data_IF_557502409794
#
_entry.id   IF_557502409794
#
_cell.length_a   1.000
_cell.length_b   1.000
_cell.length_c   1.000
_cell.angle_alpha   90.00
_cell.angle_beta   90.00
_cell.angle_gamma   90.00
#
_symmetry.space_group_name_H-M   'P 1'
#
loop_
_entity.id
_entity.type
_entity.pdbx_description
1 polymer ?
#
# COMPACT_ATOMS: atom_id res chain seq x y z
N UNK A 1 27.22 -3.60 51.75
CA UNK A 1 27.33 -3.64 50.17
C UNK A 1 25.95 -4.34 50.13
N UNK A 2 24.70 -3.69 49.17
CA UNK A 2 23.97 -4.56 48.65
C UNK A 2 23.89 -3.88 46.66
N UNK A 3 24.40 -4.85 46.08
CA UNK A 3 23.93 -4.85 44.39
C UNK A 3 22.70 -4.96 44.37
N UNK A 4 22.27 -3.78 43.18
CA UNK A 4 21.07 -3.98 42.68
C UNK A 4 21.80 -4.14 41.67
N UNK A 5 20.90 -5.47 40.51
CA UNK A 5 21.38 -6.01 39.75
C UNK A 5 20.17 -5.14 38.81
N UNK A 6 20.56 -4.63 38.29
CA UNK A 6 19.95 -3.57 36.97
C UNK A 6 19.46 -4.94 35.82
N UNK A 7 18.11 -5.05 35.38
CA UNK A 7 17.87 -6.27 34.60
C UNK A 7 18.03 -4.91 33.09
N UNK A 8 18.98 -5.46 32.41
CA UNK A 8 18.35 -4.92 31.31
C UNK A 8 17.32 -6.13 30.43
N UNK A 9 16.48 -4.90 29.96
CA UNK A 9 15.41 -5.28 29.15
C UNK A 9 15.92 -5.39 27.80
N UNK A 10 15.57 -6.01 27.60
CA UNK A 10 16.08 -7.08 25.85
C UNK A 10 14.79 -6.58 25.03
N UNK A 11 14.33 -6.15 24.12
CA UNK A 11 13.10 -5.98 23.57
C UNK A 11 12.50 -7.09 23.68
N UNK A 12 11.68 -7.14 23.17
CA UNK A 12 10.97 -8.60 23.11
C UNK A 12 10.23 -8.63 21.79
N UNK A 13 11.03 -9.76 21.02
CA UNK A 13 11.06 -10.16 19.56
C UNK A 13 9.40 -10.31 19.96
N UNK A 14 8.41 -10.07 19.10
CA UNK A 14 7.29 -10.44 18.96
C UNK A 14 7.30 -11.65 18.17
N UNK A 15 7.23 -12.95 19.05
CA UNK A 15 7.28 -14.15 18.18
C UNK A 15 6.06 -14.44 17.45
N UNK A 16 5.60 -14.09 15.90
CA UNK A 16 4.91 -14.30 15.30
C UNK A 16 5.09 -15.49 14.43
N UNK A 17 5.32 -16.99 15.37
CA UNK A 17 5.15 -17.89 14.90
C UNK A 17 3.99 -18.80 14.81
N UNK A 18 3.67 -18.57 13.68
CA UNK A 18 2.57 -20.16 13.20
C UNK A 18 2.52 -21.40 13.43
N UNK A 19 1.23 -21.57 13.85
CA UNK A 19 1.59 -23.14 14.62
C UNK A 19 1.70 -24.18 13.32
N UNK A 20 3.26 -24.57 12.68
CA UNK A 20 3.37 -25.28 11.74
C UNK A 20 2.61 -26.88 11.65
N UNK A 21 1.84 -27.09 12.26
CA UNK A 21 0.64 -28.15 12.29
C UNK A 21 -0.63 -27.48 11.49
N UNK A 22 -0.52 -26.20 10.67
CA UNK A 22 -1.41 -25.44 9.77
C UNK A 22 -0.76 -26.24 8.12
N UNK A 23 0.90 -26.69 8.01
CA UNK A 23 1.12 -26.90 6.63
C UNK A 23 0.13 -28.17 6.61
N UNK A 24 0.24 -27.85 4.73
CA UNK A 24 -0.38 -28.67 4.11
C UNK A 24 -2.24 -28.67 4.22
N UNK A 25 -2.75 -27.66 4.72
CA UNK A 25 -4.18 -27.69 5.60
C UNK A 25 -5.10 -26.70 4.49
N UNK A 26 -6.19 -26.37 3.80
CA UNK A 26 -6.80 -25.60 3.79
C UNK A 26 -6.97 -25.04 4.85
N UNK A 27 -6.68 -23.29 4.68
CA UNK A 27 -7.18 -22.22 5.45
C UNK A 27 -6.95 -21.03 4.88
N UNK A 28 -8.13 -19.97 5.57
CA UNK A 28 -8.35 -19.05 5.49
C UNK A 28 -7.57 -17.62 5.60
N UNK A 29 -6.50 -16.91 5.50
CA UNK A 29 -5.76 -15.82 6.06
C UNK A 29 -6.51 -14.63 5.82
N UNK A 30 -6.65 -13.69 6.61
CA UNK A 30 -7.46 -12.53 6.63
C UNK A 30 -8.72 -12.97 7.28
N UNK A 31 -9.77 -12.73 8.28
CA UNK A 31 -10.98 -13.00 8.02
C UNK A 31 -11.82 -11.90 7.50
N UNK A 32 -11.94 -12.16 6.03
CA UNK A 32 -11.85 -10.83 5.60
C UNK A 32 -11.71 -9.14 4.79
N UNK A 33 -12.34 -9.32 4.17
CA UNK A 33 -11.48 -7.56 3.43
C UNK A 33 -10.37 -7.71 2.16
N UNK A 34 -10.20 -7.05 1.71
CA UNK A 34 -9.58 -7.44 0.50
C UNK A 34 -8.14 -7.84 0.18
N UNK A 35 -7.41 -8.15 1.48
CA UNK A 35 -6.81 -9.05 1.68
C UNK A 35 -6.94 -10.46 1.61
N UNK A 36 -8.29 -11.14 2.18
CA UNK A 36 -8.52 -12.27 2.09
C UNK A 36 -8.38 -13.32 1.17
N UNK A 37 -8.02 -14.08 1.82
CA UNK A 37 -7.66 -15.18 0.64
C UNK A 37 -7.96 -16.92 1.19
N UNK A 38 -8.70 -17.97 0.73
CA UNK A 38 -8.45 -19.36 1.25
C UNK A 38 -7.91 -19.89 0.18
N UNK A 39 -6.91 -20.97 0.89
CA UNK A 39 -6.07 -21.75 0.38
C UNK A 39 -5.31 -23.16 0.70
N UNK A 40 -4.17 -23.50 0.27
CA UNK A 40 -3.47 -24.51 0.85
C UNK A 40 -1.75 -23.72 1.73
N UNK A 41 -1.97 -23.97 2.87
CA UNK A 41 -0.68 -23.53 3.45
C UNK A 41 0.41 -24.37 2.74
N UNK A 42 1.17 -23.82 2.18
CA UNK A 42 2.34 -24.71 1.52
C UNK A 42 3.55 -24.65 2.65
N UNK A 43 3.91 -23.47 3.48
CA UNK A 43 5.06 -23.33 3.93
C UNK A 43 4.56 -22.28 5.16
N UNK A 44 5.42 -22.82 6.28
CA UNK A 44 5.36 -21.41 7.30
C UNK A 44 6.54 -21.13 7.97
N UNK A 45 7.43 -19.80 7.11
CA UNK A 45 8.52 -19.31 7.15
C UNK A 45 9.01 -18.79 8.41
N UNK A 46 10.13 -18.03 8.64
CA UNK A 46 10.57 -17.52 10.05
C UNK A 46 9.38 -16.01 10.13
N UNK A 47 9.42 -15.35 9.33
CA UNK A 47 8.19 -14.07 9.12
C UNK A 47 7.72 -14.01 8.21
N UNK A 48 7.25 -14.92 7.73
CA UNK A 48 5.60 -15.16 6.18
C UNK A 48 5.46 -16.55 6.40
N UNK A 49 3.91 -16.16 5.85
CA UNK A 49 3.74 -17.52 5.30
C UNK A 49 3.45 -18.08 3.78
N UNK A 50 3.39 -19.10 3.21
CA UNK A 50 3.26 -19.54 1.57
C UNK A 50 1.50 -19.94 1.44
N UNK A 51 0.99 -19.72 1.01
CA UNK A 51 -0.71 -20.08 0.10
C UNK A 51 -0.73 -20.20 -1.20
N UNK A 52 -0.78 -21.17 -1.81
CA UNK A 52 -1.47 -21.30 -2.94
C UNK A 52 -3.01 -21.36 -2.61
N UNK A 53 -3.11 -20.30 -3.27
CA UNK A 53 -4.70 -19.96 -3.32
C UNK A 53 -5.70 -21.38 -4.20
N UNK A 54 -7.36 -21.18 -3.62
CA UNK A 54 -7.93 -22.25 -3.57
C UNK A 54 -8.70 -21.39 -5.09
N UNK A 55 -9.09 -22.86 -6.35
CA UNK A 55 -9.07 -22.37 -7.43
C UNK A 55 -8.55 -21.46 -8.40
N UNK A 56 -7.11 -21.54 -7.89
CA UNK A 56 -6.52 -20.92 -9.40
C UNK A 56 -5.00 -21.05 -8.60
N UNK A 57 -4.24 -21.48 -9.59
CA UNK A 57 -2.46 -21.60 -9.54
C UNK A 57 -1.55 -20.60 -8.53
N UNK A 58 -1.89 -19.73 -8.32
CA UNK A 58 -1.54 -18.75 -7.68
C UNK A 58 -0.85 -18.89 -5.90
N UNK A 59 0.63 -18.61 -6.31
CA UNK A 59 1.32 -18.40 -4.98
C UNK A 59 1.24 -17.06 -3.79
N UNK A 60 0.71 -17.05 -3.06
CA UNK A 60 0.40 -15.75 -2.12
C UNK A 60 1.43 -15.86 -0.94
N UNK A 61 2.46 -15.18 -0.92
CA UNK A 61 3.55 -15.12 0.40
C UNK A 61 2.84 -13.59 1.28
N UNK A 62 2.63 -14.03 2.67
CA UNK A 62 2.09 -13.07 3.43
C UNK A 62 3.04 -12.70 4.29
N UNK A 63 3.42 -11.51 4.54
CA UNK A 63 4.35 -11.20 5.98
C UNK A 63 3.64 -10.97 7.10
N UNK A 64 4.45 -12.24 7.87
CA UNK A 64 3.87 -12.67 9.38
C UNK A 64 3.47 -11.62 10.07
N UNK A 65 4.14 -10.22 10.38
CA UNK A 65 3.73 -9.36 11.22
C UNK A 65 2.25 -8.67 10.85
N UNK A 66 2.02 -8.90 9.90
CA UNK A 66 0.72 -8.17 9.24
C UNK A 66 -0.85 -9.07 9.29
N UNK A 67 -0.48 -10.34 9.33
CA UNK A 67 -1.42 -11.83 9.30
C UNK A 67 -2.31 -11.47 10.87
N UNK A 68 -2.95 -10.91 10.59
CA UNK A 68 -4.13 -10.97 12.07
C UNK A 68 -4.93 -11.76 12.96
N UNK A 69 -4.96 -13.62 11.10
CA UNK A 69 -5.67 -14.25 11.35
C UNK A 69 -5.59 -15.04 10.43
N UNK A 70 -5.46 -16.62 10.79
CA UNK A 70 -5.55 -17.32 10.50
C UNK A 70 -6.84 -18.56 10.63
N UNK A 71 -7.27 -18.89 9.63
CA UNK A 71 -8.45 -20.09 10.21
C UNK A 71 -8.85 -21.57 9.78
N UNK A 72 -8.58 -22.66 9.83
CA UNK A 72 -8.92 -23.86 9.32
C UNK A 72 -10.24 -24.02 8.43
N UNK A 73 -10.58 -24.59 7.72
CA UNK A 73 -11.76 -25.05 7.21
C UNK A 73 -11.73 -26.94 7.60
N UNK A 74 -12.29 -27.42 9.05
CA UNK A 74 -11.90 -28.51 9.26
C UNK A 74 -12.72 -29.51 8.62
N UNK A 75 -13.97 -29.07 7.48
CA UNK A 75 -14.59 -29.68 6.74
C UNK A 75 -13.77 -30.76 5.24
N UNK A 76 -13.00 -29.06 4.71
CA UNK A 76 -12.51 -29.77 3.52
C UNK A 76 -10.90 -30.46 4.02
N UNK A 77 -10.47 -29.93 5.21
CA UNK A 77 -9.35 -31.02 5.68
C UNK A 77 -9.74 -32.25 5.79
N UNK A 78 -11.03 -32.70 6.74
CA UNK A 78 -11.34 -33.81 6.81
C UNK A 78 -11.10 -35.01 5.88
N UNK A 79 -11.89 -34.29 4.17
CA UNK A 79 -11.72 -34.67 3.18
C UNK A 79 -10.40 -35.31 2.09
N UNK A 80 -9.66 -34.31 2.45
CA UNK A 80 -8.34 -33.92 1.86
C UNK A 80 -7.79 -35.25 2.35
N UNK A 81 -7.48 -35.40 4.01
CA UNK A 81 -6.63 -36.33 4.57
C UNK A 81 -7.07 -38.04 4.15
N UNK A 82 -8.14 -38.22 3.04
CA UNK A 82 -8.79 -39.33 2.82
C UNK A 82 -8.41 -39.72 0.95
N UNK A 83 -8.51 -38.45 0.77
CA UNK A 83 -8.23 -38.38 -0.92
C UNK A 83 -6.58 -38.25 -1.77
N UNK A 84 -5.94 -38.05 -0.67
CA UNK A 84 -4.05 -38.02 -0.29
C UNK A 84 -3.98 -37.17 -1.80
N UNK A 85 -4.79 -36.04 -2.91
CA UNK A 85 -4.26 -35.42 -3.66
C UNK A 85 -3.36 -34.54 -3.33
N UNK A 86 -2.09 -34.34 -3.58
CA UNK A 86 -1.32 -33.27 -3.26
C UNK A 86 -1.27 -33.27 -4.65
N UNK A 87 -1.90 -31.76 -5.07
CA UNK A 87 -1.22 -30.61 -6.27
C UNK A 87 0.15 -30.29 -5.85
N UNK A 88 1.33 -30.66 -6.60
CA UNK A 88 2.67 -29.95 -6.34
C UNK A 88 2.89 -28.94 -7.30
N UNK A 89 2.80 -27.65 -6.41
CA UNK A 89 2.47 -26.31 -6.88
C UNK A 89 4.10 -25.57 -6.79
N UNK A 90 4.82 -25.39 -7.49
CA UNK A 90 5.92 -24.83 -7.49
C UNK A 90 5.96 -23.38 -7.12
N UNK A 91 6.91 -23.12 -5.38
CA UNK A 91 7.08 -22.07 -4.75
C UNK A 91 8.58 -21.60 -4.71
N UNK A 92 8.67 -20.48 -3.69
CA UNK A 92 9.79 -20.25 -3.43
C UNK A 92 10.01 -20.52 -2.35
N UNK A 93 10.93 -21.33 -1.37
CA UNK A 93 11.23 -20.71 -0.62
C UNK A 93 12.99 -20.29 -0.17
N UNK A 94 12.12 -19.61 1.34
CA UNK A 94 13.25 -18.15 2.13
C UNK A 94 13.51 -18.52 3.23
N UNK A 95 15.01 -18.41 4.16
CA UNK A 95 14.86 -17.89 4.90
C UNK A 95 14.13 -16.96 5.73
N UNK A 96 13.79 -15.72 4.97
CA UNK A 96 12.57 -15.00 5.50
C UNK A 96 11.95 -13.97 4.13
N UNK A 97 10.91 -13.50 4.66
CA UNK A 97 10.43 -12.68 4.18
C UNK A 97 11.11 -11.44 2.75
N UNK A 98 12.80 -10.98 3.68
CA UNK A 98 13.47 -10.17 3.07
C UNK A 98 14.44 -11.20 1.91
N UNK A 99 14.68 -12.03 1.73
CA UNK A 99 15.08 -13.05 1.50
C UNK A 99 14.09 -13.68 0.16
N UNK A 100 13.09 -14.17 0.06
CA UNK A 100 12.03 -14.32 -0.34
C UNK A 100 11.72 -12.72 -1.65
N UNK A 101 11.77 -11.86 -1.11
CA UNK A 101 11.46 -10.70 -2.38
C UNK A 101 12.91 -10.74 -2.92
N UNK A 102 14.27 -10.72 -2.90
CA UNK A 102 14.88 -10.81 -2.76
C UNK A 102 15.18 -11.77 -4.28
N UNK A 103 14.67 -13.02 -4.42
CA UNK A 103 14.64 -14.35 -5.11
C UNK A 103 13.87 -13.43 -5.70
N UNK A 104 12.75 -12.83 -6.01
CA UNK A 104 11.69 -12.21 -6.84
C UNK A 104 12.09 -10.98 -7.44
N UNK A 105 13.24 -10.42 -7.64
CA UNK A 105 13.56 -9.66 -8.29
C UNK A 105 13.47 -9.91 -10.15
N UNK A 106 13.82 -9.00 -10.29
CA UNK A 106 12.85 -9.10 -12.23
C UNK A 106 12.10 -9.79 -12.76
N UNK A 107 11.22 -10.70 -11.69
CA UNK A 107 9.85 -11.34 -12.15
C UNK A 107 8.40 -10.03 -11.61
N UNK A 108 7.54 -10.23 -12.58
CA UNK A 108 6.30 -9.94 -12.66
C UNK A 108 5.68 -9.96 -11.29
N UNK A 109 5.18 -9.20 -10.47
CA UNK A 109 5.00 -9.65 -8.73
C UNK A 109 3.29 -8.33 -8.63
N UNK A 110 2.52 -9.06 -7.98
CA UNK A 110 1.28 -8.30 -7.76
C UNK A 110 1.84 -8.31 -5.65
N UNK A 111 1.48 -7.12 -5.54
CA UNK A 111 2.20 -6.39 -4.21
C UNK A 111 0.87 -6.29 -3.49
N UNK A 112 0.46 -6.61 -2.28
CA UNK A 112 -1.07 -6.60 -1.72
C UNK A 112 -2.19 -7.38 -2.46
N UNK A 113 -2.69 -7.86 -1.89
CA UNK A 113 -3.87 -8.93 -2.78
C UNK A 113 -5.74 -7.77 -2.99
N UNK A 114 -5.57 -6.67 -2.52
CA UNK A 114 -6.44 -6.00 -2.51
C UNK A 114 -6.57 -4.55 -1.77
N UNK A 115 -7.22 -3.92 -2.41
CA UNK A 115 -7.49 -1.92 -1.95
C UNK A 115 -6.29 -1.35 -2.66
N UNK A 116 -6.07 -0.23 -1.58
CA UNK A 116 -5.84 1.05 -2.18
C UNK A 116 -4.55 1.12 -2.68
N UNK A 117 -3.58 0.11 -2.10
CA UNK A 117 -2.14 0.22 -2.41
C UNK A 117 -2.08 -1.24 -3.01
N UNK A 118 -2.97 -2.20 -3.60
CA UNK A 118 -3.10 -3.23 -4.55
C UNK A 118 -2.16 -2.59 -6.01
N UNK A 119 -0.90 -3.26 -6.18
CA UNK A 119 -0.48 -3.18 -7.48
C UNK A 119 0.76 -4.13 -7.96
N UNK A 120 0.49 -4.56 -9.68
CA UNK A 120 1.14 -5.45 -10.15
C UNK A 120 2.39 -4.68 -11.23
N UNK A 121 3.06 -5.36 -11.57
CA UNK A 121 4.55 -4.73 -12.35
C UNK A 121 5.40 -5.69 -12.27
N UNK A 122 7.20 -5.14 -12.77
CA UNK A 122 7.93 -6.10 -12.30
C UNK A 122 8.69 -5.33 -10.93
N UNK A 123 9.41 -5.93 -10.36
CA UNK A 123 10.06 -5.68 -9.33
C UNK A 123 11.38 -5.61 -9.51
N UNK A 124 12.02 -4.23 -9.87
CA UNK A 124 13.16 -3.98 -10.21
C UNK A 124 13.89 -4.33 -9.08
N UNK A 125 14.20 -4.05 -8.00
CA UNK A 125 14.86 -4.33 -6.76
C UNK A 125 14.28 -4.27 -5.22
N UNK A 126 14.28 -4.62 -3.76
CA UNK A 126 14.32 -4.53 -2.82
C UNK A 126 15.75 -3.94 -2.06
N UNK A 127 15.60 -2.88 -1.01
CA UNK A 127 16.73 -2.78 -0.06
C UNK A 127 16.02 -2.84 1.50
N UNK A 128 16.67 -2.24 2.21
CA UNK A 128 16.13 -2.75 3.77
C UNK A 128 14.79 -2.45 4.31
N UNK A 129 14.62 -1.47 3.66
CA UNK A 129 12.55 -0.34 4.41
C UNK A 129 12.06 -0.65 2.93
N UNK A 130 12.50 -0.63 1.88
CA UNK A 130 11.29 -0.19 0.67
C UNK A 130 11.75 -1.41 -0.36
N UNK A 131 10.99 -1.20 -1.37
CA UNK A 131 11.43 -2.03 -2.51
C UNK A 131 10.82 -1.06 -3.67
N UNK A 132 11.45 -0.99 -5.11
CA UNK A 132 11.13 -0.53 -6.66
C UNK A 132 10.09 -1.56 -7.15
N UNK A 133 8.94 -1.30 -7.70
CA UNK A 133 8.36 -1.90 -8.41
C UNK A 133 8.28 -1.05 -10.07
N UNK A 134 8.41 -1.20 -11.06
CA UNK A 134 8.11 -0.54 -12.38
C UNK A 134 6.59 -1.44 -12.92
N UNK A 135 6.03 0.04 -13.16
CA UNK A 135 4.12 -0.37 -13.68
C UNK A 135 4.49 0.38 -14.71
N UNK A 136 3.07 -0.03 -15.50
CA UNK A 136 3.22 0.49 -16.94
C UNK A 136 2.81 2.43 -17.05
N UNK A 137 1.77 2.42 -15.87
CA UNK A 137 1.43 3.76 -15.61
C UNK A 137 1.71 4.56 -14.88
N UNK A 138 1.96 4.49 -13.51
CA UNK A 138 3.03 4.94 -12.65
C UNK A 138 4.54 5.39 -12.51
N UNK A 139 5.56 3.96 -13.91
CA UNK A 139 6.92 4.34 -13.44
C UNK A 139 7.09 3.50 -12.68
N UNK A 140 8.27 3.63 -12.07
CA UNK A 140 8.61 3.58 -10.60
C UNK A 140 8.45 4.31 -9.18
N UNK A 141 7.32 2.77 -8.98
CA UNK A 141 6.67 3.45 -7.43
C UNK A 141 7.74 2.62 -6.56
N UNK A 142 8.63 3.24 -5.28
CA UNK A 142 8.58 2.55 -4.46
C UNK A 142 8.10 2.13 -2.95
N UNK A 143 7.66 0.95 -2.76
CA UNK A 143 7.00 0.91 -1.85
C UNK A 143 7.92 1.00 -0.40
N UNK A 144 7.07 1.22 0.69
CA UNK A 144 7.57 1.10 2.05
C UNK A 144 7.47 -0.47 2.67
N UNK A 145 8.29 -1.22 2.71
CA UNK A 145 8.34 -2.73 3.26
C UNK A 145 7.24 -2.76 4.17
N UNK A 146 7.36 -1.99 5.95
CA UNK A 146 6.38 -1.83 6.82
C UNK A 146 4.80 -1.81 6.26
N UNK A 147 4.41 -1.66 5.21
CA UNK A 147 3.16 -1.77 4.37
C UNK A 147 2.57 -2.71 3.50
N UNK A 148 3.61 -3.63 3.36
CA UNK A 148 3.50 -4.54 1.98
C UNK A 148 2.89 -6.00 3.02
N UNK A 149 1.77 -6.04 2.94
CA UNK A 149 0.94 -7.18 3.72
C UNK A 149 1.93 -8.66 2.88
N UNK A 150 1.88 -8.67 1.30
CA UNK A 150 1.65 -10.02 0.66
C UNK A 150 1.80 -9.69 -0.42
N UNK A 151 2.88 -10.48 -1.35
CA UNK A 151 2.96 -10.54 -2.32
C UNK A 151 2.99 -12.08 -3.11
N UNK A 152 2.42 -12.05 -4.23
CA UNK A 152 2.38 -13.31 -5.45
C UNK A 152 3.48 -12.74 -6.72
N UNK A 153 3.41 -13.76 -7.17
CA UNK A 153 3.77 -13.76 -8.78
C UNK A 153 2.82 -13.50 -9.48
N UNK A 154 2.45 -12.65 -10.59
CA UNK A 154 1.98 -12.41 -11.57
C UNK A 154 1.98 -13.74 -12.56
N UNK A 155 0.87 -14.25 -12.56
CA UNK A 155 0.80 -15.76 -13.47
C UNK A 155 0.56 -15.50 -14.98
N UNK A 156 0.17 -14.47 -14.75
CA UNK A 156 -0.58 -13.91 -16.26
C UNK A 156 0.46 -13.59 -17.26
N UNK A 157 1.59 -13.64 -17.25
CA UNK A 157 2.73 -12.99 -17.71
C UNK A 157 3.92 -14.33 -18.12
N UNK A 158 3.51 -15.32 -17.42
CA UNK A 158 4.57 -16.37 -17.64
C UNK A 158 3.98 -17.86 -18.74
N UNK A 159 2.75 -17.27 -19.03
CA UNK A 159 2.35 -18.47 -20.47
C UNK A 159 3.26 -18.13 -21.40
N UNK A 160 3.09 -16.99 -21.42
CA UNK A 160 4.04 -16.08 -23.18
C UNK A 160 5.65 -16.69 -23.19
N UNK A 161 6.01 -17.25 -22.31
CA UNK A 161 7.52 -17.22 -22.88
C UNK A 161 7.93 -18.49 -23.05
N UNK A 162 7.13 -19.77 -23.25
CA UNK A 162 7.56 -21.23 -24.13
C UNK A 162 7.46 -20.90 -25.29
N UNK A 163 6.94 -20.13 -26.11
CA UNK A 163 6.64 -20.22 -28.03
C UNK A 163 7.75 -19.00 -28.94
N UNK A 164 8.66 -18.40 -28.04
CA UNK A 164 9.35 -17.82 -28.82
C UNK A 164 9.57 -16.55 -28.87
N UNK A 165 10.90 -15.87 -30.02
CA UNK A 165 11.71 -14.97 -30.65
C UNK A 165 11.81 -14.01 -29.51
N UNK A 166 13.02 -13.65 -29.39
CA UNK A 166 13.59 -12.76 -28.88
C UNK A 166 13.56 -12.06 -27.54
N UNK A 167 14.85 -12.55 -26.80
CA UNK A 167 15.58 -11.58 -25.84
C UNK A 167 15.02 -9.86 -26.01
N UNK A 168 13.62 -9.30 -26.19
CA UNK A 168 13.64 -8.04 -25.81
C UNK A 168 14.43 -7.67 -25.09
N UNK A 169 15.25 -7.22 -24.78
CA UNK A 169 16.07 -6.58 -23.94
C UNK A 169 15.61 -5.11 -23.06
N UNK A 170 14.70 -5.80 -22.18
CA UNK A 170 13.42 -4.51 -21.79
C UNK A 170 14.35 -4.01 -20.32
N UNK A 171 14.86 -2.36 -20.82
CA UNK A 171 15.90 -1.66 -20.12
C UNK A 171 14.87 -0.92 -19.67
N UNK A 172 15.20 -1.89 -18.08
CA UNK A 172 14.29 -0.96 -16.91
C UNK A 172 15.12 0.82 -16.83
N UNK A 173 14.42 1.61 -16.56
CA UNK A 173 14.90 2.64 -15.95
C UNK A 173 15.61 1.99 -14.29
N UNK A 174 17.04 3.00 -14.28
CA UNK A 174 17.41 3.03 -13.15
C UNK A 174 16.79 3.09 -11.70
N UNK A 175 16.74 2.50 -11.21
CA UNK A 175 16.46 2.52 -9.88
C UNK A 175 17.31 4.05 -8.89
N UNK A 176 16.59 4.52 -8.00
CA UNK A 176 17.29 5.30 -7.22
C UNK A 176 17.86 4.74 -5.85
N UNK A 177 19.43 4.91 -5.97
CA UNK A 177 20.44 4.67 -5.24
C UNK A 177 20.08 4.75 -3.90
N UNK A 178 18.84 4.81 -3.05
CA UNK A 178 18.69 4.99 -2.18
C UNK A 178 18.98 3.99 -0.93
N UNK A 179 19.35 4.40 0.28
CA UNK A 179 20.04 3.39 1.60
C UNK A 179 18.97 3.04 1.96
N UNK A 180 17.65 3.91 2.27
CA UNK A 180 16.54 3.44 2.68
C UNK A 180 15.06 4.36 2.64
N UNK A 181 14.30 3.94 2.57
CA UNK A 181 13.32 4.67 1.92
C UNK A 181 13.03 5.83 2.49
N UNK A 182 13.65 6.50 3.31
CA UNK A 182 13.48 8.14 3.81
C UNK A 182 14.43 8.67 2.33
N UNK A 183 15.42 8.04 2.40
CA UNK A 183 16.98 8.89 1.27
C UNK A 183 15.71 9.01 -0.52
N UNK A 184 14.89 7.91 -0.28
CA UNK A 184 14.38 7.99 -1.45
C UNK A 184 13.79 9.45 -1.78
N UNK A 185 12.94 9.81 -0.95
CA UNK A 185 12.60 11.37 -0.62
C UNK A 185 13.62 12.77 -0.79
N UNK A 186 14.81 12.40 -0.59
CA UNK A 186 15.75 13.41 -1.09
C UNK A 186 16.45 13.32 -2.15
N UNK A 187 15.84 12.50 -2.85
CA UNK A 187 16.26 12.40 -4.50
C UNK A 187 14.78 12.70 -5.32
N UNK A 188 13.75 12.42 -4.63
CA UNK A 188 12.68 12.95 -5.42
C UNK A 188 12.23 14.27 -4.68
N UNK A 189 12.56 14.92 -4.17
CA UNK A 189 12.56 16.41 -3.41
C UNK A 189 12.67 17.16 -4.94
N UNK A 190 12.13 18.60 -4.82
CA UNK A 190 11.45 19.51 -5.34
C UNK A 190 11.21 18.88 -6.95
N UNK A 191 10.84 17.61 -7.44
CA UNK A 191 10.13 17.05 -8.39
C UNK A 191 8.34 17.01 -7.80
N UNK A 192 7.66 17.13 -8.95
CA UNK A 192 5.91 16.24 -8.61
C UNK A 192 6.15 15.20 -8.15
N UNK A 193 5.43 14.21 -6.84
CA UNK A 193 5.31 13.29 -6.54
C UNK A 193 3.87 12.81 -6.42
N UNK A 194 3.55 11.08 -6.68
CA UNK A 194 2.19 10.91 -6.42
C UNK A 194 2.69 9.74 -4.94
N UNK A 195 1.76 9.94 -3.44
CA UNK A 195 1.87 9.56 -2.95
C UNK A 195 0.88 8.75 -1.89
N UNK A 196 1.18 7.53 -2.09
CA UNK A 196 -0.31 5.87 -1.55
C UNK A 196 -1.12 6.51 -2.85
N UNK A 197 -1.35 5.14 -3.48
CA UNK A 197 -2.01 4.84 -4.94
C UNK A 197 -3.09 5.25 -4.54
N UNK A 198 -4.25 5.23 -3.84
CA UNK A 198 -5.00 5.08 -3.59
C UNK A 198 -6.14 5.61 -2.29
N UNK A 199 -7.46 5.48 -2.62
CA UNK A 199 -8.52 5.44 -0.95
C UNK A 199 -7.83 7.45 -0.74
N UNK A 200 -8.21 7.71 0.30
CA UNK A 200 -8.48 8.90 0.70
C UNK A 200 -7.33 9.22 1.28
N UNK A 201 -6.45 8.45 1.41
CA UNK A 201 -5.04 8.81 1.73
C UNK A 201 -3.54 9.16 0.59
N UNK A 202 -4.47 8.81 -0.43
CA UNK A 202 -3.71 9.33 -1.52
C UNK A 202 -3.76 10.61 -2.24
N UNK A 203 -2.25 11.79 -2.40
CA UNK A 203 -1.96 12.83 -2.77
C UNK A 203 -0.82 13.06 -3.71
N UNK A 204 -1.15 14.22 -3.96
CA UNK A 204 0.27 14.91 -5.19
C UNK A 204 0.72 15.91 -4.81
N UNK A 205 1.56 16.78 -4.96
CA UNK A 205 2.21 17.40 -5.62
C UNK A 205 3.82 17.65 -5.58
N UNK A 206 4.39 19.12 -5.08
CA UNK A 206 5.25 19.58 -5.05
C UNK A 206 6.22 18.74 -3.63
N UNK A 207 7.04 18.16 -3.62
CA UNK A 207 7.57 17.16 -2.77
C UNK A 207 8.78 18.67 -2.09
N UNK A 208 8.75 19.29 -0.81
CA UNK A 208 9.41 19.93 -0.23
C UNK A 208 10.45 19.51 0.62
N UNK A 209 11.35 20.28 1.32
CA UNK A 209 12.27 19.43 2.03
C UNK A 209 11.80 19.45 3.55
N UNK A 210 11.83 18.19 4.35
CA UNK A 210 11.72 17.67 5.41
C UNK A 210 11.95 18.81 6.37
N UNK A 211 11.42 19.59 6.85
CA UNK A 211 11.38 20.52 8.08
C UNK A 211 10.55 20.05 9.03
N UNK A 212 11.36 19.64 10.59
CA UNK A 212 10.87 19.09 11.46
C UNK A 212 10.41 17.58 11.72
N UNK A 213 11.20 16.66 10.56
CA UNK A 213 10.49 15.56 10.89
C UNK A 213 9.16 14.77 9.59
N UNK A 214 8.53 15.79 8.84
CA UNK A 214 7.56 15.26 8.05
C UNK A 214 7.63 15.86 6.95
N UNK A 215 7.73 15.24 6.00
CA UNK A 215 7.58 15.44 4.56
C UNK A 215 6.34 16.77 4.43
N UNK A 216 6.79 17.64 3.60
CA UNK A 216 5.75 18.53 3.34
C UNK A 216 5.25 18.51 1.79
N UNK A 217 4.20 18.71 1.55
CA UNK A 217 3.62 18.49 -0.01
C UNK A 217 3.16 20.12 -0.19
N UNK A 218 3.47 20.54 -1.57
CA UNK A 218 2.72 21.60 -2.26
C UNK A 218 1.56 21.19 -3.38
N UNK A 219 0.28 21.47 -3.24
CA UNK A 219 -0.65 21.24 -4.07
C UNK A 219 -2.05 22.30 -3.66
N UNK A 220 -1.58 23.13 -5.19
CA UNK A 220 -2.09 24.31 -5.63
C UNK A 220 -2.02 24.99 -4.46
N UNK A 221 -3.51 25.51 -3.60
CA UNK A 221 -3.56 26.62 -2.63
C UNK A 221 -2.99 26.21 -1.13
N UNK A 222 -3.11 24.51 -0.82
CA UNK A 222 -2.74 23.77 0.20
C UNK A 222 -1.44 23.41 0.16
N UNK A 223 -1.02 23.41 2.03
CA UNK A 223 0.40 22.91 2.15
C UNK A 223 0.25 21.61 2.83
N UNK A 224 0.70 20.82 2.57
CA UNK A 224 0.00 19.29 3.39
C UNK A 224 0.99 18.80 4.16
N UNK A 225 0.83 18.60 5.10
CA UNK A 225 2.61 17.80 6.21
C UNK A 225 1.88 16.45 6.55
N UNK A 226 2.73 15.24 6.03
CA UNK A 226 2.66 13.94 6.27
C UNK A 226 3.52 13.20 7.35
N UNK A 227 3.05 12.93 8.34
CA UNK A 227 4.34 11.83 9.28
C UNK A 227 4.78 11.12 8.21
N UNK A 228 6.01 10.48 8.60
CA UNK A 228 6.62 9.53 7.52
C UNK A 228 5.69 8.05 7.55
N UNK A 229 5.64 7.64 8.76
CA UNK A 229 4.57 6.36 8.93
C UNK A 229 3.52 6.24 7.96
N UNK A 230 2.99 6.97 7.70
CA UNK A 230 1.46 7.52 7.08
C UNK A 230 1.80 7.40 5.30
N UNK A 231 2.75 6.71 5.01
CA UNK A 231 3.41 7.15 3.74
C UNK A 231 4.32 5.63 3.35
N UNK A 232 2.82 4.84 2.19
CA UNK A 232 2.69 3.77 1.74
C UNK A 232 4.01 3.44 0.89
N UNK A 233 3.33 3.95 -0.44
CA UNK A 233 4.57 4.04 -1.50
C UNK A 233 4.91 5.74 -2.26
N UNK A 234 5.53 5.57 -2.92
CA UNK A 234 5.78 6.87 -3.53
C UNK A 234 6.47 7.04 -4.77
N UNK A 235 6.09 7.89 -5.90
CA UNK A 235 6.78 8.00 -7.61
C UNK A 235 6.86 9.47 -7.46
N UNK A 236 7.57 9.51 -8.78
CA UNK A 236 8.01 10.63 -9.20
C UNK A 236 6.83 10.82 -10.47
N UNK A 237 6.29 12.29 -10.55
CA UNK A 237 4.93 12.93 -11.68
C UNK A 237 3.73 12.29 -11.14
N UNK A 238 2.78 12.52 -11.96
CA UNK A 238 1.20 12.72 -11.86
C UNK A 238 0.79 11.44 -11.90
N UNK A 239 -0.05 10.55 -10.99
CA UNK A 239 -0.64 8.94 -10.64
C UNK A 239 -1.16 8.61 -12.39
N UNK A 240 -0.80 7.75 -13.40
CA UNK A 240 -1.43 7.20 -14.14
C UNK A 240 -0.53 8.25 -15.58
N UNK A 241 0.47 9.05 -15.82
CA UNK A 241 0.61 9.68 -16.73
C UNK A 241 1.52 8.97 -17.27
N UNK A 242 2.03 7.62 -17.22
CA UNK A 242 2.66 7.16 -18.65
C UNK A 242 1.17 6.39 -19.58
N UNK A 243 0.20 5.90 -18.76
CA UNK A 243 -0.58 5.45 -19.62
C UNK A 243 -0.93 6.40 -20.81
N UNK A 244 -1.36 8.17 -20.22
CA UNK A 244 -1.47 8.66 -21.24
C UNK A 244 -0.85 9.23 -22.29
N UNK A 245 0.32 8.34 -22.28
CA UNK A 245 1.82 8.99 -23.18
C UNK A 245 1.21 7.85 -24.32
N UNK A 246 1.06 6.45 -23.90
CA UNK A 246 0.61 5.43 -24.52
C UNK A 246 -0.75 5.38 -25.58
N UNK A 247 -1.56 5.71 -24.99
CA UNK A 247 -2.79 6.15 -25.69
C UNK A 247 -2.60 7.49 -26.86
N UNK A 248 -1.83 8.14 -26.75
CA UNK A 248 -1.68 9.50 -27.10
C UNK A 248 -0.68 9.31 -28.51
N UNK A 249 0.36 8.51 -28.30
CA UNK A 249 0.96 7.49 -29.34
C UNK A 249 0.29 6.59 -30.44
N UNK A 250 -0.41 5.99 -30.08
CA UNK A 250 -1.18 5.37 -30.90
C UNK A 250 -2.28 6.48 -31.77
N UNK A 251 -3.06 7.15 -31.48
CA UNK A 251 -3.74 8.07 -32.14
C UNK A 251 -2.86 8.66 -33.35
N UNK A 252 -1.70 8.80 -33.58
CA UNK A 252 -0.49 9.14 -34.21
C UNK A 252 -0.14 8.23 -35.41
N UNK A 253 -0.88 6.98 -35.50
CA UNK A 253 -0.63 6.08 -36.12
C UNK A 253 -1.81 5.73 -37.53
N UNK A 254 -3.65 6.09 -36.98
CA UNK A 254 -4.57 5.86 -37.36
C UNK A 254 -4.67 6.63 -38.66
N UNK A 255 -3.83 6.52 -39.64
CA UNK A 255 -3.52 8.08 -40.57
C UNK A 255 -3.58 7.67 -41.91
N UNK A 256 -4.08 7.29 -42.65
CA UNK A 256 -4.68 7.11 -44.02
C UNK A 256 -6.62 6.73 -44.03
N UNK A 257 -7.39 7.32 -44.18
CA UNK A 257 -8.68 7.04 -44.58
C UNK A 257 -9.61 8.40 -44.84
N UNK A 258 -9.67 8.39 -46.19
CA UNK A 258 -10.80 9.79 -46.88
C UNK A 258 -12.29 9.46 -45.97
N UNK A 259 -13.23 10.30 -45.58
CA UNK A 259 -14.55 10.39 -46.27
C UNK A 259 -15.03 12.20 -45.39
N UNK A 260 -15.17 13.15 -46.16
CA UNK A 260 -15.92 13.96 -46.31
C UNK A 260 -17.24 14.33 -45.44
N UNK A 261 -16.77 15.41 -44.16
CA UNK A 261 -17.75 16.31 -44.03
C UNK A 261 -18.82 16.16 -43.42
N UNK A 262 -19.13 16.36 -41.82
CA UNK A 262 -20.44 17.69 -41.96
C UNK A 262 -20.02 18.67 -40.85
N UNK A 263 -20.23 19.96 -41.19
CA UNK A 263 -20.11 21.03 -39.96
C UNK A 263 -21.73 21.18 -38.93
N UNK A 264 -20.78 21.16 -37.80
CA UNK A 264 -21.63 21.99 -36.79
C UNK A 264 -20.83 22.35 -35.36
N UNK A 265 -20.84 23.77 -35.06
CA UNK A 265 -20.05 23.72 -33.51
C UNK A 265 -21.14 23.84 -32.81
N UNK A 266 -20.56 23.37 -31.52
CA UNK A 266 -20.66 23.74 -30.42
C UNK A 266 -19.92 23.71 -28.94
N UNK A 267 -19.78 24.72 -28.25
CA UNK A 267 -18.84 25.21 -27.06
C UNK A 267 -19.54 24.00 -26.07
N UNK A 268 -17.92 23.66 -25.65
CA UNK A 268 -18.55 22.81 -24.38
C UNK A 268 -18.41 23.70 -23.10
N UNK A 269 -19.12 23.99 -22.39
CA UNK A 269 -19.57 24.51 -20.45
C UNK A 269 -19.12 23.79 -19.71
N UNK A 270 -18.54 24.12 -18.79
CA UNK A 270 -18.29 24.07 -17.63
C UNK A 270 -19.67 23.37 -16.58
N UNK A 271 -19.34 21.80 -16.29
CA UNK A 271 -20.34 21.97 -15.92
C UNK A 271 -19.82 21.00 -14.59
N UNK A 272 -20.81 22.02 -13.23
CA UNK A 272 -20.53 21.86 -11.68
C UNK A 272 -21.84 21.09 -11.38
N UNK A 273 -21.99 19.66 -11.14
CA UNK A 273 -23.12 19.37 -10.23
C UNK A 273 -23.03 19.47 -8.91
N UNK A 274 -23.82 20.71 -8.47
CA UNK A 274 -24.54 20.98 -7.28
C UNK A 274 -25.39 19.40 -6.48
N UNK A 275 -25.07 19.24 -5.29
CA UNK A 275 -26.72 17.99 -4.54
C UNK A 275 -26.91 18.73 -3.29
N UNK A 276 -27.97 19.13 -3.64
CA UNK A 276 -28.73 20.38 -2.26
C UNK A 276 -28.88 19.30 -1.44
N UNK A 277 -29.08 19.62 0.11
CA UNK A 277 -29.63 18.49 1.65
C UNK A 277 -31.24 18.61 1.39
N UNK A 278 -31.30 17.61 1.94
CA UNK A 278 -33.02 17.31 2.19
C UNK A 278 -32.85 17.14 3.72
N UNK A 279 -33.56 17.63 4.66
CA UNK A 279 -33.66 17.85 6.08
C UNK A 279 -34.69 16.99 6.14
N UNK A 280 -34.17 16.29 7.24
CA UNK A 280 -35.72 15.95 8.26
C UNK A 280 -35.31 15.40 9.79
N UNK A 281 -36.61 15.70 10.46
CA UNK A 281 -35.85 15.89 12.11
C UNK A 281 -36.60 15.12 12.90
N UNK A 282 -36.12 14.65 13.69
CA UNK A 282 -36.74 14.09 15.09
C UNK A 282 -35.78 14.91 16.80
N UNK A 283 -36.60 14.65 17.46
CA UNK A 283 -36.61 15.40 19.18
C UNK A 283 -36.11 14.37 19.74
N UNK A 284 -35.47 15.30 20.87
CA UNK A 284 -35.20 14.80 21.74
C UNK A 284 -34.71 13.35 22.53
N UNK A 285 -33.79 13.83 23.37
CA UNK A 285 -33.75 13.04 24.85
C UNK A 285 -32.18 13.57 25.44
N UNK A 286 -31.84 14.69 26.97
CA UNK A 286 -31.50 14.64 27.71
C UNK A 286 -30.87 13.60 28.79
N UNK A 287 -29.69 13.43 28.78
CA UNK A 287 -29.89 13.09 29.87
C UNK A 287 -27.89 13.27 30.76
N UNK A 288 -28.07 14.18 31.65
CA UNK A 288 -27.34 14.79 32.43
C UNK A 288 -26.09 13.96 33.27
N UNK A 289 -24.83 14.17 33.33
CA UNK A 289 -24.02 13.72 34.47
C UNK A 289 -23.19 14.59 35.15
N UNK A 290 -22.64 15.02 36.28
CA UNK A 290 -22.51 16.22 37.24
C UNK A 290 -21.11 15.94 37.74
N UNK A 291 -20.16 16.94 37.56
CA UNK A 291 -19.44 16.97 39.12
C UNK A 291 -17.67 15.82 38.72
N UNK A 292 -16.83 16.05 39.13
CA UNK A 292 -15.81 17.03 39.53
C UNK A 292 -14.30 17.18 39.37
N UNK A 293 -13.78 17.98 39.59
CA UNK A 293 -13.49 18.94 40.25
C UNK A 293 -12.15 20.41 39.93
N UNK A 294 -12.44 21.22 40.61
CA UNK A 294 -11.07 22.60 40.31
C UNK A 294 -9.91 22.08 40.99
N UNK A 295 -8.82 22.75 40.06
CA UNK A 295 -7.63 23.19 41.36
C UNK A 295 -7.33 24.10 40.05
N UNK A 296 -7.17 25.35 40.41
CA UNK A 296 -6.25 26.44 39.88
C UNK A 296 -4.83 26.48 40.17
N UNK A 297 -3.75 27.35 39.40
CA UNK A 297 -2.66 27.49 40.13
C UNK A 297 -2.11 28.82 38.85
N UNK A 298 -1.30 29.54 39.26
CA UNK A 298 -1.02 30.95 38.63
C UNK A 298 0.36 31.28 37.49
N UNK A 299 -0.04 32.42 37.19
CA UNK A 299 0.70 32.93 36.33
C UNK A 299 1.66 33.46 36.27
N UNK A 300 2.85 33.38 36.12
CA UNK A 300 4.17 34.22 36.16
C UNK A 300 4.97 34.16 34.78
N UNK A 301 4.33 35.45 33.97
CA UNK A 301 4.90 35.78 32.94
C UNK A 301 6.47 36.03 32.52
N UNK A 302 6.11 36.15 30.67
CA UNK A 302 7.49 37.00 30.16
C UNK A 302 8.58 35.63 29.07
N UNK A 303 8.25 35.37 28.43
CA UNK A 303 9.18 36.02 27.24
C UNK A 303 8.40 35.99 26.31
N UNK A 304 8.69 37.52 25.64
CA UNK A 304 7.92 37.61 24.15
C UNK A 304 9.12 36.80 22.64
N UNK A 305 8.23 35.87 22.48
CA UNK A 305 8.37 36.03 21.25
C UNK A 305 7.43 35.87 20.21
N UNK A 306 7.85 36.58 18.69
CA UNK A 306 6.83 36.66 18.01
C UNK A 306 6.45 35.64 17.43
N UNK A 307 5.37 34.60 17.63
CA UNK A 307 4.72 34.15 16.76
C UNK A 307 3.92 34.62 16.16
N UNK A 308 4.02 34.72 14.79
CA UNK A 308 3.35 34.63 13.52
C UNK A 308 2.19 33.17 13.48
N UNK A 309 0.73 34.04 14.44
CA UNK A 309 -0.33 32.76 14.63
C UNK A 309 -1.44 32.23 13.86
N UNK A 310 -0.75 30.88 13.27
CA UNK A 310 -1.65 30.62 12.58
C UNK A 310 -2.78 30.58 12.84
N UNK A 311 -3.69 30.79 12.00
CA UNK A 311 -5.32 31.12 12.05
C UNK A 311 -5.49 29.54 11.29
N UNK A 312 -5.79 28.54 11.95
CA UNK A 312 -6.53 27.38 11.97
C UNK A 312 -7.99 27.64 10.94
N UNK A 313 -8.41 27.86 9.78
CA UNK A 313 -9.13 27.96 9.00
C UNK A 313 -10.59 26.48 9.09
N UNK A 314 -9.80 25.53 9.21
CA UNK A 314 -10.74 24.94 9.70
C UNK A 314 -10.34 23.44 10.09
N UNK A 315 -10.65 22.73 10.96
CA UNK A 315 -10.54 21.78 11.51
C UNK A 315 -11.23 20.86 11.32
N UNK A 316 -11.18 19.28 10.50
CA UNK A 316 -12.11 18.41 10.05
C UNK A 316 -12.01 16.56 11.17
N UNK A 317 -12.71 16.88 11.95
CA UNK A 317 -12.78 16.05 12.96
C UNK A 317 -13.53 14.44 12.29
N UNK A 318 -12.82 13.57 11.99
CA UNK A 318 -13.48 12.20 11.53
C UNK A 318 -14.59 11.25 12.36
N UNK A 319 -15.58 11.36 12.65
CA UNK A 319 -16.40 10.37 13.36
C UNK A 319 -16.55 9.05 12.66
N UNK A 320 -16.31 8.01 12.95
CA UNK A 320 -16.40 6.67 12.17
C UNK A 320 -17.89 6.39 12.81
N UNK A 321 -18.46 6.18 11.42
CA UNK A 321 -20.15 5.30 11.77
C UNK A 321 -19.32 3.80 11.44
N UNK A 322 -19.72 2.84 12.99
CA UNK A 322 -20.04 1.92 12.90
C UNK A 322 -21.13 1.57 12.24
N UNK A 323 -20.91 0.71 10.77
CA UNK A 323 -22.49 0.37 10.74
C UNK A 323 -23.11 -0.78 11.50
N UNK A 324 -24.10 -1.31 11.71
CA UNK A 324 -25.10 -2.12 12.03
C UNK A 324 -25.39 -3.04 11.37
#
# INVERSE_FOLDING_TARGET
>A
MRNKNIGSHKPTASNHSFPGSLRGKTVTVYRGGPESKTGRLLEVGSDYVTLSVQDSSDVIYYQASHVKSISEDSKNNSIQLVQGTEEEVDYYEADCFASLINQLIQNSIKINQGGPESKAGTLLGANKDFLALFTEDDGTVYFNLHHVKSISLNSDEQEDEEEGSGQENVQYPAMINAMDFHDVFKYLEHNWVSINRGGPEAMEGVLVENTSGNYTLVCNQEVLRVHPFHIKSISCGPKGSLKKQNENENEMNAGQGQSNGDESESSDQYNSSHYEEESSSCESSSHDYHSSRYREFPDERRSHCSYTREKVTKTIDYVWKCSR
#
